data_IF_680101846822
#
_entry.id   IF_680101846822
#
_cell.length_a   1.000
_cell.length_b   1.000
_cell.length_c   1.000
_cell.angle_alpha   90.00
_cell.angle_beta   90.00
_cell.angle_gamma   90.00
#
_symmetry.space_group_name_H-M   'P 1'
#
loop_
_entity.id
_entity.type
_entity.pdbx_description
1 polymer ?
#
# COMPACT_ATOMS: atom_id res chain seq x y z
N UNK A 1 -5.10 -35.48 34.40
CA UNK A 1 -6.14 -34.48 33.46
C UNK A 1 -4.56 -33.53 33.40
N UNK A 2 -3.91 -33.97 32.01
CA UNK A 2 -3.19 -32.94 31.72
C UNK A 2 -3.23 -31.40 31.59
N UNK A 3 -3.42 -30.90 31.88
CA UNK A 3 -3.32 -29.08 32.07
C UNK A 3 -2.61 -28.53 30.43
N UNK A 4 -3.39 -28.25 29.73
CA UNK A 4 -2.93 -27.67 28.28
C UNK A 4 -1.79 -26.30 28.85
N UNK A 5 -1.13 -26.14 27.73
CA UNK A 5 -0.09 -25.18 27.84
C UNK A 5 -0.58 -23.92 27.94
N UNK A 6 0.18 -22.85 28.79
CA UNK A 6 -0.55 -21.56 29.14
C UNK A 6 -1.50 -21.03 28.15
N UNK A 7 -0.34 -20.79 26.83
CA UNK A 7 -0.93 -20.50 25.42
C UNK A 7 -2.08 -20.66 25.09
N UNK A 8 -2.34 -22.07 24.98
CA UNK A 8 -3.28 -22.44 24.41
C UNK A 8 -4.65 -22.10 25.26
N UNK A 9 -4.38 -22.04 26.78
CA UNK A 9 -5.51 -21.61 27.35
C UNK A 9 -6.09 -20.20 27.10
N UNK A 10 -4.83 -19.22 27.10
CA UNK A 10 -5.13 -17.56 26.43
C UNK A 10 -5.72 -17.86 24.99
N UNK A 11 -5.40 -18.32 24.05
CA UNK A 11 -6.01 -18.72 22.98
C UNK A 11 -7.87 -18.97 23.41
N UNK A 12 -8.39 -20.09 23.57
CA UNK A 12 -9.66 -20.86 23.88
C UNK A 12 -9.99 -19.35 24.91
N UNK A 13 -9.51 -19.15 26.45
CA UNK A 13 -9.90 -18.24 26.75
C UNK A 13 -10.53 -16.82 25.75
N UNK A 14 -9.62 -16.06 24.89
CA UNK A 14 -10.32 -15.09 24.16
C UNK A 14 -10.91 -15.32 23.25
N UNK A 15 -10.55 -16.58 22.69
CA UNK A 15 -12.11 -17.23 21.92
C UNK A 15 -13.40 -16.95 22.38
N UNK A 16 -13.67 -17.09 23.65
CA UNK A 16 -14.57 -17.46 24.35
C UNK A 16 -14.94 -15.46 24.59
N UNK A 17 -14.27 -14.90 24.89
CA UNK A 17 -14.16 -13.64 24.80
C UNK A 17 -14.76 -12.54 23.78
N UNK A 18 -14.39 -13.57 22.30
CA UNK A 18 -14.88 -13.28 21.21
C UNK A 18 -16.29 -12.83 21.24
N UNK A 19 -16.95 -13.64 21.29
CA UNK A 19 -18.74 -13.95 21.25
C UNK A 19 -19.29 -12.39 21.76
N UNK A 20 -18.71 -12.48 23.14
CA UNK A 20 -19.44 -11.27 23.45
C UNK A 20 -18.70 -9.71 23.06
N UNK A 21 -17.48 -9.58 22.63
CA UNK A 21 -16.68 -8.41 22.30
C UNK A 21 -15.80 -8.39 20.70
N UNK A 22 -16.16 -7.89 19.69
CA UNK A 22 -15.72 -7.74 18.41
C UNK A 22 -14.00 -7.22 18.38
N UNK A 23 -13.58 -6.34 19.72
CA UNK A 23 -12.36 -5.86 19.42
C UNK A 23 -11.32 -7.45 20.25
N UNK A 24 -11.16 -8.45 19.43
CA UNK A 24 -10.30 -9.47 20.61
C UNK A 24 -9.01 -10.14 19.77
N UNK A 25 -8.25 -10.30 20.73
CA UNK A 25 -7.19 -10.82 19.56
C UNK A 25 -7.78 -11.81 18.76
N UNK A 26 -8.24 -12.70 19.14
CA UNK A 26 -8.93 -14.25 18.40
C UNK A 26 -9.99 -13.44 17.14
N UNK A 27 -10.36 -12.74 17.39
CA UNK A 27 -10.94 -12.04 16.57
C UNK A 27 -10.35 -11.39 15.57
N UNK A 28 -8.86 -10.55 15.53
CA UNK A 28 -8.18 -9.90 14.67
C UNK A 28 -7.05 -11.03 13.95
N UNK A 29 -7.23 -12.01 14.99
CA UNK A 29 -6.11 -12.97 14.17
C UNK A 29 -7.31 -14.19 13.29
N UNK A 30 -8.64 -14.06 13.65
CA UNK A 30 -9.33 -15.02 12.59
C UNK A 30 -9.63 -14.17 11.53
N UNK A 31 -9.71 -13.14 11.60
CA UNK A 31 -9.74 -11.85 10.44
C UNK A 31 -8.30 -11.87 9.31
N UNK A 32 -7.31 -12.24 10.42
CA UNK A 32 -6.09 -12.40 9.19
C UNK A 32 -5.73 -13.87 8.53
N UNK A 33 -6.35 -14.78 9.63
CA UNK A 33 -6.81 -16.12 8.55
C UNK A 33 -7.54 -16.07 7.50
N UNK A 34 -8.56 -15.54 7.54
CA UNK A 34 -9.70 -15.15 6.73
C UNK A 34 -9.02 -14.60 5.60
N UNK A 35 -8.23 -13.64 6.20
CA UNK A 35 -7.74 -12.94 4.32
C UNK A 35 -6.85 -13.79 3.84
N UNK A 36 -6.34 -14.58 4.30
CA UNK A 36 -5.58 -15.46 3.97
C UNK A 36 -6.13 -16.69 3.49
N UNK A 37 -7.49 -16.91 2.90
CA UNK A 37 -7.74 -18.25 2.73
C UNK A 37 -7.62 -19.41 3.72
N UNK A 38 -7.18 -19.42 4.84
CA UNK A 38 -6.79 -19.87 6.18
C UNK A 38 -7.97 -20.16 7.17
N UNK A 39 -8.80 -19.94 6.96
CA UNK A 39 -10.19 -19.80 7.73
C UNK A 39 -10.21 -21.23 8.19
N UNK A 40 -10.63 -22.26 7.18
CA UNK A 40 -10.59 -23.26 7.62
C UNK A 40 -9.47 -24.10 8.38
N UNK A 41 -8.79 -24.10 8.22
CA UNK A 41 -7.40 -24.55 9.09
C UNK A 41 -7.32 -23.99 11.07
N UNK A 42 -7.89 -22.55 10.47
CA UNK A 42 -8.33 -21.85 12.05
C UNK A 42 -8.98 -22.43 12.78
N UNK A 43 -10.58 -22.69 12.00
CA UNK A 43 -11.66 -23.24 12.89
C UNK A 43 -11.54 -24.99 13.12
N UNK A 44 -10.82 -25.84 11.98
CA UNK A 44 -10.48 -27.21 12.74
C UNK A 44 -9.55 -27.42 13.76
N UNK A 45 -8.77 -26.41 13.84
CA UNK A 45 -7.63 -26.06 15.27
C UNK A 45 -6.50 -27.41 14.47
N UNK A 46 -6.69 -28.12 13.48
CA UNK A 46 -5.62 -28.94 13.00
C UNK A 46 -5.01 -28.66 11.60
N UNK A 47 -3.54 -28.73 11.95
CA UNK A 47 -2.78 -27.95 11.19
C UNK A 47 -2.56 -29.19 9.90
N UNK A 48 -3.61 -30.25 9.27
CA UNK A 48 -3.31 -31.36 9.01
C UNK A 48 -1.84 -31.78 8.49
N UNK A 49 -1.36 -31.83 9.46
CA UNK A 49 0.15 -31.96 9.66
C UNK A 49 1.26 -30.80 9.08
N UNK A 50 0.90 -29.59 8.71
CA UNK A 50 1.30 -28.19 8.26
C UNK A 50 2.21 -27.72 9.31
N UNK A 51 3.33 -27.54 9.21
CA UNK A 51 4.34 -26.64 10.77
C UNK A 51 3.60 -25.06 10.93
N UNK A 52 3.89 -24.97 11.49
CA UNK A 52 3.49 -23.46 12.06
C UNK A 52 4.40 -22.83 11.26
N UNK A 53 5.53 -22.80 11.31
CA UNK A 53 6.54 -22.18 10.28
C UNK A 53 5.90 -21.94 8.75
N UNK A 54 5.35 -22.84 8.64
CA UNK A 54 4.72 -23.43 6.51
C UNK A 54 3.67 -21.92 6.52
N UNK A 55 2.61 -22.37 7.53
CA UNK A 55 1.24 -21.35 8.00
C UNK A 55 1.50 -19.85 7.72
N UNK A 56 3.07 -19.69 8.90
CA UNK A 56 3.34 -18.27 8.89
C UNK A 56 3.76 -17.65 7.47
N UNK A 57 4.72 -18.18 6.80
CA UNK A 57 5.07 -18.04 5.83
C UNK A 57 4.29 -17.91 4.50
N UNK A 58 3.32 -18.94 4.52
CA UNK A 58 2.22 -18.70 3.46
C UNK A 58 1.39 -17.75 3.42
N UNK A 59 1.16 -17.55 4.96
CA UNK A 59 0.08 -16.39 5.37
C UNK A 59 0.86 -14.78 4.96
N UNK A 60 2.25 -14.80 5.44
CA UNK A 60 3.27 -13.43 4.74
C UNK A 60 3.22 -13.50 3.34
N UNK A 61 3.25 -14.81 2.46
CA UNK A 61 3.28 -15.05 1.24
C UNK A 61 1.54 -13.90 0.64
N UNK A 62 0.78 -14.76 0.66
CA UNK A 62 -0.27 -14.00 0.30
C UNK A 62 -0.74 -12.90 0.88
N UNK A 63 -0.57 -12.27 1.84
CA UNK A 63 -0.91 -11.13 2.31
C UNK A 63 -0.05 -9.83 1.44
N UNK A 64 1.31 -10.37 1.16
CA UNK A 64 2.10 -9.60 0.60
C UNK A 64 2.34 -9.37 -1.08
N UNK A 65 0.76 -10.76 -1.60
CA UNK A 65 0.15 -10.36 -3.21
C UNK A 65 -0.55 -9.56 -2.87
N UNK A 66 -1.54 -10.05 -2.16
CA UNK A 66 -3.16 -8.95 -1.92
C UNK A 66 -2.52 -7.78 -1.36
N UNK A 67 -1.51 -6.98 -0.79
CA UNK A 67 -1.40 -5.89 -0.90
C UNK A 67 -0.48 -5.09 -1.93
N UNK A 68 0.04 -5.85 -2.60
CA UNK A 68 0.89 -5.69 -3.85
C UNK A 68 -1.00 -5.37 -5.01
N UNK A 69 -1.51 -6.07 -5.28
CA UNK A 69 -2.39 -5.98 -6.03
C UNK A 69 -3.68 -5.16 -5.88
N UNK A 70 -3.41 -4.76 -4.53
CA UNK A 70 -4.31 -3.47 -4.21
C UNK A 70 -3.37 -2.48 -4.40
N UNK A 71 -2.33 -2.16 -4.18
CA UNK A 71 -1.77 -0.88 -4.25
C UNK A 71 -1.57 -0.63 -6.22
N UNK A 72 -1.71 -2.16 -6.94
CA UNK A 72 -1.26 -1.42 -8.11
C UNK A 72 -2.62 -0.76 -8.66
N UNK A 73 -3.77 -1.45 -8.04
CA UNK A 73 -5.05 -1.30 -8.40
C UNK A 73 -5.43 -0.03 -8.00
N UNK A 74 -5.04 0.68 -6.99
CA UNK A 74 -5.18 1.95 -6.39
C UNK A 74 -4.17 3.35 -7.08
N UNK A 75 -2.99 2.83 -7.60
CA UNK A 75 -1.84 3.73 -8.00
C UNK A 75 -2.54 3.39 -9.69
N UNK A 76 -3.04 2.61 -10.59
CA UNK A 76 -3.79 2.44 -11.70
C UNK A 76 -5.00 3.76 -11.70
N UNK A 77 -5.74 3.35 -10.71
CA UNK A 77 -6.95 4.57 -10.71
C UNK A 77 -6.84 5.64 -10.04
N UNK A 78 -5.38 5.83 -9.87
CA UNK A 78 -4.99 7.34 -9.14
C UNK A 78 -4.77 8.36 -10.43
N UNK A 79 -5.95 9.79 -11.13
CA UNK A 79 -5.20 10.47 -12.18
C UNK A 79 -3.79 10.71 -11.89
N UNK A 80 -3.67 11.31 -10.95
CA UNK A 80 -2.25 12.40 -10.50
C UNK A 80 -0.93 11.41 -10.46
N UNK A 81 -1.61 10.24 -10.10
CA UNK A 81 0.01 9.22 -10.42
C UNK A 81 1.20 8.93 -11.66
N UNK A 82 0.36 9.09 -12.57
CA UNK A 82 0.63 9.41 -14.29
C UNK A 82 2.57 9.33 -13.90
N UNK A 83 3.10 10.12 -13.72
CA UNK A 83 4.80 10.02 -13.62
C UNK A 83 4.87 9.24 -12.67
N UNK A 84 4.52 8.87 -11.55
CA UNK A 84 4.48 7.54 -10.59
C UNK A 84 4.55 6.36 -11.63
N UNK A 85 3.58 6.09 -12.40
CA UNK A 85 3.57 4.88 -13.27
C UNK A 85 4.45 4.48 -14.00
N UNK A 86 4.84 5.77 -15.10
CA UNK A 86 5.95 5.51 -15.93
C UNK A 86 6.87 5.18 -15.65
N UNK A 87 7.72 5.71 -14.23
CA UNK A 87 9.23 5.46 -13.13
C UNK A 87 9.01 3.73 -12.69
N UNK A 88 7.71 3.91 -12.00
CA UNK A 88 7.68 2.71 -11.51
C UNK A 88 6.81 1.28 -11.53
N UNK A 89 7.29 0.33 -11.76
CA UNK A 89 6.84 -1.15 -12.07
C UNK A 89 6.75 -2.06 -10.32
N UNK A 90 7.57 -1.66 -9.26
CA UNK A 90 7.96 -2.60 -8.72
C UNK A 90 7.07 -1.85 -6.99
N UNK A 91 6.65 -2.26 -6.34
CA UNK A 91 5.98 -2.81 -4.89
C UNK A 91 7.42 -2.48 -4.02
N UNK A 92 8.40 -1.27 -4.10
CA UNK A 92 9.16 -1.10 -3.48
C UNK A 92 9.59 0.15 -3.18
N UNK A 93 10.76 0.06 -1.84
CA UNK A 93 11.27 1.18 -0.87
C UNK A 93 12.02 2.22 -2.22
N UNK A 94 11.57 3.18 -2.66
CA UNK A 94 12.47 3.79 -4.11
C UNK A 94 13.78 4.18 -3.51
N UNK A 95 14.55 4.08 -4.42
CA UNK A 95 16.11 4.56 -4.46
C UNK A 95 16.54 5.64 -4.07
N UNK A 96 15.57 6.87 -4.14
CA UNK A 96 15.66 8.15 -3.92
C UNK A 96 15.60 8.59 -2.30
N UNK A 97 15.11 7.77 -1.69
CA UNK A 97 14.98 7.41 -0.43
C UNK A 97 16.36 6.38 0.02
N UNK A 98 16.53 6.43 -0.40
CA UNK A 98 17.51 5.45 0.51
C UNK A 98 18.72 5.98 0.23
N UNK A 99 19.11 6.65 -0.68
CA UNK A 99 20.51 7.21 -1.72
C UNK A 99 20.84 8.35 -0.99
N UNK A 100 22.02 9.17 -0.87
CA UNK A 100 22.47 10.25 0.06
C UNK A 100 22.29 11.45 -1.06
N UNK A 101 21.03 11.96 -0.52
CA UNK A 101 19.88 13.18 -1.30
C UNK A 101 19.90 13.92 0.30
N UNK A 102 19.82 15.17 0.07
CA UNK A 102 19.48 16.21 1.10
C UNK A 102 17.78 15.98 0.93
N UNK A 103 17.17 16.32 2.03
CA UNK A 103 15.20 16.51 2.55
C UNK A 103 14.66 17.42 1.32
N UNK A 104 15.62 18.49 0.74
CA UNK A 104 14.96 18.95 0.16
C UNK A 104 14.53 18.49 -1.55
N UNK A 105 16.05 17.66 -1.91
CA UNK A 105 15.82 17.01 -3.39
C UNK A 105 15.09 15.43 -3.17
N UNK A 106 14.66 15.28 -2.00
CA UNK A 106 13.88 13.84 -1.54
C UNK A 106 12.20 14.47 -1.24
N UNK A 107 12.13 15.34 -0.77
CA UNK A 107 10.98 16.27 -1.29
C UNK A 107 10.43 16.45 -2.95
N UNK A 108 10.84 17.31 -3.11
CA UNK A 108 11.01 17.60 -4.43
C UNK A 108 10.82 16.29 -5.59
N UNK A 109 11.23 15.38 -5.68
CA UNK A 109 11.30 13.86 -6.17
C UNK A 109 9.98 13.95 -5.60
N UNK A 110 9.77 13.22 -4.34
CA UNK A 110 8.41 13.12 -3.98
C UNK A 110 7.00 13.66 -4.49
N UNK A 111 7.39 15.00 -4.71
CA UNK A 111 6.48 15.84 -5.02
C UNK A 111 5.85 15.48 -6.51
N UNK A 112 6.96 15.27 -7.34
CA UNK A 112 7.01 15.26 -8.91
C UNK A 112 6.15 13.99 -8.92
N UNK A 113 6.73 12.72 -8.18
CA UNK A 113 6.09 11.89 -8.53
C UNK A 113 4.72 11.63 -8.27
N UNK A 114 4.83 12.24 -6.82
CA UNK A 114 2.82 12.16 -6.63
C UNK A 114 2.45 13.10 -7.18
N UNK A 115 2.26 13.82 -8.36
CA UNK A 115 1.60 14.86 -8.84
C UNK A 115 1.64 16.12 -8.10
N UNK A 116 2.32 16.69 -6.83
CA UNK A 116 1.91 17.19 -6.09
C UNK A 116 3.15 18.33 -6.02
N UNK A 117 3.55 18.50 -7.48
CA UNK A 117 4.85 19.41 -7.57
C UNK A 117 4.03 21.03 -8.18
N UNK A 118 3.89 22.02 -8.17
CA UNK A 118 3.89 23.29 -8.50
C UNK A 118 3.45 23.46 -9.52
N UNK A 119 3.69 22.70 -10.49
CA UNK A 119 3.64 22.67 -12.40
C UNK A 119 2.24 23.35 -12.50
N UNK A 120 1.81 23.73 -13.47
CA UNK A 120 0.44 24.58 -13.71
C UNK A 120 0.04 23.73 -14.46
N UNK A 121 0.26 22.01 -14.86
CA UNK A 121 -0.75 21.27 -14.67
C UNK A 121 -1.93 20.75 -13.38
N UNK A 122 -1.05 21.13 -12.31
CA UNK A 122 -1.79 21.08 -10.41
C UNK A 122 -1.70 22.39 -10.04
N UNK A 123 -1.56 23.47 -10.85
CA UNK A 123 -1.56 24.93 -9.53
C UNK A 123 -3.06 25.25 -10.68
N UNK A 124 -3.10 24.95 -11.99
CA UNK A 124 -4.17 25.00 -13.11
C UNK A 124 -4.84 24.20 -12.72
N UNK A 125 -5.09 23.22 -12.08
CA UNK A 125 -6.39 22.52 -11.37
C UNK A 125 -7.10 23.15 -10.41
N UNK A 126 -6.60 24.00 -9.22
CA UNK A 126 -7.33 24.41 -8.32
C UNK A 126 -7.99 25.59 -9.17
N UNK A 127 -7.70 25.90 -9.97
CA UNK A 127 -8.24 27.45 -11.18
C UNK A 127 -9.25 26.94 -11.82
N UNK A 128 -9.45 25.32 -11.72
CA UNK A 128 -10.54 24.79 -12.73
C UNK A 128 -10.41 25.08 -14.68
N UNK A 129 -8.59 25.19 -14.42
CA UNK A 129 -8.30 25.23 -15.97
C UNK A 129 -8.47 23.51 -16.52
N UNK A 130 -8.86 23.37 -17.61
CA UNK A 130 -8.88 22.58 -18.36
C UNK A 130 -7.43 22.06 -18.55
N UNK A 131 -6.83 20.54 -18.43
CA UNK A 131 -6.03 20.25 -18.15
C UNK A 131 -5.09 20.49 -19.60
N UNK A 132 -5.85 20.29 -20.83
CA UNK A 132 -4.86 20.76 -21.96
C UNK A 132 -5.06 22.47 -22.44
N UNK A 133 -5.15 22.98 -21.35
CA UNK A 133 -4.93 24.77 -21.41
C UNK A 133 -3.97 24.98 -19.85
N UNK A 134 -3.23 24.11 -19.30
CA UNK A 134 -2.58 24.28 -18.39
C UNK A 134 -0.95 24.51 -18.61
N UNK A 135 -0.93 25.53 -19.56
CA UNK A 135 0.19 26.49 -20.40
C UNK A 135 1.26 26.30 -19.63
N UNK A 136 2.95 25.88 -20.01
CA UNK A 136 4.02 26.31 -19.16
C UNK A 136 4.02 28.14 -18.96
N UNK A 137 4.28 28.99 -18.34
CA UNK A 137 4.69 30.44 -18.33
C UNK A 137 5.93 30.46 -18.77
N UNK A 138 6.93 29.63 -18.50
CA UNK A 138 8.40 30.08 -18.52
C UNK A 138 8.94 29.69 -20.04
N UNK A 139 8.02 28.74 -20.60
CA UNK A 139 8.32 28.49 -22.41
C UNK A 139 7.92 29.68 -22.73
N UNK A 140 8.60 29.83 -23.94
CA UNK A 140 8.14 31.06 -24.97
C UNK A 140 7.19 30.65 -25.93
N UNK A 141 6.90 29.51 -26.25
CA UNK A 141 5.35 28.35 -27.10
C UNK A 141 4.27 29.30 -26.86
N UNK A 142 3.33 29.22 -25.35
CA UNK A 142 3.16 29.64 -24.59
C UNK A 142 1.24 28.34 -24.96
N UNK A 143 2.19 27.11 -25.91
CA UNK A 143 1.11 26.04 -25.86
C UNK A 143 1.86 24.61 -25.20
N UNK A 144 2.83 24.77 -24.65
CA UNK A 144 2.93 23.75 -24.27
C UNK A 144 2.72 23.34 -22.67
N UNK A 145 1.93 22.03 -22.39
CA UNK A 145 1.22 21.87 -21.66
C UNK A 145 2.43 21.65 -20.13
N UNK A 146 2.45 22.30 -19.15
CA UNK A 146 3.21 22.83 -18.13
C UNK A 146 3.12 20.60 -17.03
N UNK A 147 3.55 19.60 -17.81
CA UNK A 147 3.31 18.56 -17.10
C UNK A 147 5.17 18.13 -16.18
N UNK A 148 5.08 16.98 -15.39
CA UNK A 148 6.38 16.74 -15.10
C UNK A 148 7.20 16.18 -16.29
N UNK A 149 6.52 15.51 -17.39
CA UNK A 149 7.63 15.57 -18.56
C UNK A 149 8.16 17.15 -19.07
N UNK A 150 7.35 18.20 -19.60
CA UNK A 150 7.82 18.98 -20.29
C UNK A 150 8.65 19.73 -18.75
N UNK A 151 8.32 19.57 -17.34
CA UNK A 151 9.21 19.95 -16.68
C UNK A 151 11.26 19.41 -16.61
N UNK A 152 10.92 18.73 -17.31
CA UNK A 152 12.36 17.61 -17.34
C UNK A 152 13.15 17.71 -19.08
N UNK A 153 12.33 17.99 -20.04
CA UNK A 153 12.81 18.69 -21.25
C UNK A 153 13.49 19.71 -21.67
#
# INVERSE_FOLDING_TARGET
MHVGRIPNRIFQWDSTLSEKYKKTWYNELKSVMEKCELLELFNNNYTNGLSVKFIANYSELLLRQKHHDKWKLDIMNMPKLRTFRCLETNFETQQYITTNMTRQQRSTLARMRCGTFPLELELGRYRGIPSNRRFCKVCNDKVSVEDEKHFFS
#
